data_IF_974728461898
#
_entry.id   IF_974728461898
#
_cell.length_a   1.000
_cell.length_b   1.000
_cell.length_c   1.000
_cell.angle_alpha   90.00
_cell.angle_beta   90.00
_cell.angle_gamma   90.00
#
_symmetry.space_group_name_H-M   'P 1'
#
loop_
_entity.id
_entity.type
_entity.pdbx_description
1 polymer ?
#
# COMPACT_ATOMS: atom_id res chain seq x y z
N UNK A 1 4.90 16.98 -8.02
CA UNK A 1 3.07 17.37 -7.86
C UNK A 1 2.19 16.87 -8.84
N UNK A 2 1.38 15.67 -8.26
CA UNK A 2 0.83 14.95 -9.35
C UNK A 2 -0.60 15.09 -8.73
N UNK A 3 -1.36 16.06 -9.46
CA UNK A 3 -2.44 16.47 -8.96
C UNK A 3 -3.52 15.64 -9.07
N UNK A 4 -4.20 15.54 -7.97
CA UNK A 4 -5.39 14.05 -8.11
C UNK A 4 -6.75 14.29 -9.36
N UNK A 5 -6.55 13.45 -10.66
CA UNK A 5 -8.06 13.59 -11.32
C UNK A 5 -9.16 12.80 -10.93
N UNK A 6 -10.69 13.68 -10.65
CA UNK A 6 -11.11 12.85 -10.12
C UNK A 6 -11.66 11.70 -11.49
N UNK A 7 -12.63 10.80 -11.13
CA UNK A 7 -12.99 9.59 -12.53
C UNK A 7 -13.72 10.46 -13.30
N UNK A 8 -14.29 11.30 -13.65
CA UNK A 8 -14.84 11.93 -14.57
C UNK A 8 -14.14 13.00 -15.03
N UNK A 9 -12.82 13.56 -14.91
CA UNK A 9 -11.98 14.23 -15.53
C UNK A 9 -11.12 13.09 -16.42
N UNK A 10 -10.89 12.37 -16.07
CA UNK A 10 -10.13 10.99 -16.79
C UNK A 10 -10.00 10.51 -17.95
N UNK A 11 -11.63 11.02 -18.53
CA UNK A 11 -11.33 10.49 -19.87
C UNK A 11 -10.86 11.24 -21.25
N UNK A 12 -10.62 12.79 -20.77
CA UNK A 12 -10.17 13.21 -22.00
C UNK A 12 -8.64 13.36 -21.92
N UNK A 13 -7.82 13.12 -20.80
CA UNK A 13 -6.18 13.47 -20.70
C UNK A 13 -5.75 12.01 -21.07
N UNK A 14 -6.35 10.61 -21.09
CA UNK A 14 -5.53 9.71 -21.05
C UNK A 14 -5.17 9.04 -22.47
N UNK A 15 -5.54 9.90 -23.12
CA UNK A 15 -5.56 9.23 -24.82
C UNK A 15 -4.06 10.10 -25.32
N UNK A 16 -3.40 11.13 -24.67
CA UNK A 16 -2.42 11.36 -25.03
C UNK A 16 -0.68 10.37 -24.53
N UNK A 17 -0.73 9.90 -23.66
CA UNK A 17 0.14 9.19 -22.93
C UNK A 17 -0.13 8.06 -23.03
N UNK A 18 -0.67 7.27 -22.79
CA UNK A 18 -1.46 5.37 -23.02
C UNK A 18 -1.57 4.87 -23.77
N UNK A 19 -1.80 5.09 -25.04
CA UNK A 19 -2.72 4.36 -25.74
C UNK A 19 -3.78 3.65 -25.16
N UNK A 20 -4.45 3.45 -26.35
CA UNK A 20 -6.29 2.98 -26.49
C UNK A 20 -6.79 2.85 -24.92
N UNK A 21 -7.63 3.19 -23.99
CA UNK A 21 -8.37 3.50 -23.37
C UNK A 21 -8.83 1.80 -22.71
N UNK A 22 -8.19 1.78 -21.47
CA UNK A 22 -8.47 0.32 -20.76
C UNK A 22 -9.94 0.02 -20.40
N UNK A 23 -10.39 -0.80 -21.01
CA UNK A 23 -12.20 -0.98 -20.80
C UNK A 23 -11.85 -1.35 -19.64
N UNK A 24 -12.84 -0.97 -18.59
CA UNK A 24 -13.65 -1.40 -16.99
C UNK A 24 -12.93 -2.94 -17.13
N UNK A 25 -13.68 -3.95 -17.75
CA UNK A 25 -13.33 -5.56 -17.86
C UNK A 25 -11.77 -5.74 -17.78
N UNK A 26 -10.80 -4.59 -18.61
CA UNK A 26 -9.41 -4.92 -19.10
C UNK A 26 -9.26 -4.73 -17.53
N UNK A 27 -9.00 -3.81 -16.77
CA UNK A 27 -8.66 -3.30 -15.45
C UNK A 27 -9.10 -4.78 -14.49
N UNK A 28 -10.25 -4.92 -14.55
CA UNK A 28 -10.92 -6.13 -13.52
C UNK A 28 -10.41 -7.19 -13.94
N UNK A 29 -9.65 -7.93 -15.16
CA UNK A 29 -9.68 -9.05 -15.42
C UNK A 29 -7.82 -9.15 -14.99
N UNK A 30 -7.08 -7.59 -14.99
CA UNK A 30 -6.20 -7.66 -14.48
C UNK A 30 -5.89 -7.40 -13.38
N UNK A 31 -6.59 -7.27 -12.62
CA UNK A 31 -6.95 -7.35 -10.85
C UNK A 31 -6.93 -8.46 -10.64
N UNK A 32 -7.74 -9.24 -11.10
CA UNK A 32 -7.91 -10.81 -10.90
C UNK A 32 -6.61 -11.73 -11.22
N UNK A 33 -5.91 -11.58 -12.12
CA UNK A 33 -4.62 -11.73 -12.32
C UNK A 33 -3.60 -11.19 -11.44
N UNK A 34 -3.70 -10.40 -10.74
CA UNK A 34 -2.47 -9.69 -9.79
C UNK A 34 -2.91 -10.40 -8.09
N UNK A 35 -3.96 -10.60 -8.00
CA UNK A 35 -4.85 -11.61 -7.00
C UNK A 35 -3.97 -12.67 -6.03
N UNK A 36 -3.64 -13.58 -6.85
CA UNK A 36 -2.62 -14.68 -6.47
C UNK A 36 -1.58 -14.30 -6.24
N UNK A 37 -0.71 -13.28 -7.33
CA UNK A 37 0.50 -12.51 -6.81
C UNK A 37 0.70 -12.34 -5.40
N UNK A 38 -0.34 -11.17 -5.46
CA UNK A 38 -0.23 -10.29 -4.15
C UNK A 38 -0.29 -11.27 -2.86
N UNK A 39 -1.58 -12.73 -2.99
CA UNK A 39 -1.36 -13.48 -2.16
C UNK A 39 -0.24 -14.51 -1.49
N UNK A 40 0.50 -14.19 -2.99
CA UNK A 40 1.55 -15.50 -2.54
C UNK A 40 3.08 -14.20 -2.08
N UNK A 41 2.87 -13.34 -1.85
CA UNK A 41 4.33 -12.32 -1.95
C UNK A 41 3.91 -11.08 -0.75
N UNK A 42 2.23 -10.53 -0.35
CA UNK A 42 2.18 -10.23 0.92
C UNK A 42 2.40 -11.22 1.89
N UNK A 43 2.20 -11.90 2.40
CA UNK A 43 2.65 -12.74 3.37
C UNK A 43 3.78 -14.14 3.61
N UNK A 44 4.84 -13.42 2.85
CA UNK A 44 6.44 -13.56 2.54
C UNK A 44 6.68 -13.48 3.94
N UNK A 45 8.04 -14.42 4.19
CA UNK A 45 8.93 -14.40 5.35
C UNK A 45 9.65 -12.97 4.71
N UNK A 46 10.24 -11.95 5.73
CA UNK A 46 11.21 -10.80 6.23
C UNK A 46 12.40 -11.41 6.93
N UNK A 47 12.15 -12.75 6.97
CA UNK A 47 13.72 -12.86 7.70
C UNK A 47 14.78 -12.69 7.49
N UNK A 48 15.33 -12.98 5.96
CA UNK A 48 16.08 -13.30 5.15
C UNK A 48 17.13 -11.92 4.93
N UNK A 49 16.32 -10.85 5.35
CA UNK A 49 16.49 -9.61 5.36
C UNK A 49 17.25 -8.64 6.49
N UNK A 50 17.71 -7.74 6.55
CA UNK A 50 17.60 -6.65 7.79
C UNK A 50 17.15 -5.34 6.65
N UNK A 51 16.42 -4.57 7.27
CA UNK A 51 16.19 -3.22 6.97
C UNK A 51 16.05 -2.24 7.88
N UNK A 52 17.22 -1.67 7.97
CA UNK A 52 17.64 -0.23 8.92
C UNK A 52 16.69 0.84 8.68
N UNK A 53 15.71 1.43 7.27
CA UNK A 53 14.95 2.11 7.33
C UNK A 53 13.85 1.65 7.25
N UNK A 54 12.87 2.30 7.60
CA UNK A 54 11.40 1.66 6.94
C UNK A 54 10.38 2.81 6.82
N UNK A 55 10.18 3.26 5.29
CA UNK A 55 9.15 4.02 4.97
C UNK A 55 7.75 3.38 4.89
N UNK A 56 6.49 4.18 5.65
CA UNK A 56 5.43 3.71 5.79
C UNK A 56 4.44 5.10 5.17
N UNK A 57 3.31 4.88 4.56
CA UNK A 57 2.51 6.04 3.76
C UNK A 57 1.19 5.13 4.08
N UNK A 58 -0.04 5.88 4.36
CA UNK A 58 -1.79 5.29 4.25
C UNK A 58 -2.46 6.33 2.96
N UNK A 59 -2.73 5.22 1.90
CA UNK A 59 -3.30 5.65 0.73
C UNK A 59 -4.98 5.78 1.23
N UNK A 60 -5.91 6.97 1.24
CA UNK A 60 -7.26 6.79 1.25
C UNK A 60 -8.07 6.22 -0.13
N UNK A 61 -8.46 4.77 -0.07
CA UNK A 61 -8.96 4.59 -1.38
C UNK A 61 -10.56 4.37 -1.22
N UNK A 62 -11.38 4.85 -2.02
CA UNK A 62 -12.96 4.19 -2.25
C UNK A 62 -13.24 3.27 -3.08
N UNK A 63 -13.53 2.32 -1.91
CA UNK A 63 -13.94 0.91 -3.07
C UNK A 63 -15.63 0.38 -2.87
N UNK A 64 -15.53 -0.28 -3.73
CA UNK A 64 -17.29 -0.35 -3.70
C UNK A 64 -17.40 -2.24 -2.96
N UNK A 65 -18.00 -1.89 -1.77
CA UNK A 65 -17.95 -3.35 -1.19
C UNK A 65 -19.41 -3.28 -0.92
N UNK A 66 -19.99 -4.33 -0.88
CA UNK A 66 -21.32 -4.58 -0.65
C UNK A 66 -22.51 -4.01 -1.77
N UNK A 67 -22.29 -3.43 -3.05
CA UNK A 67 -22.84 -2.87 -3.72
C UNK A 67 -22.96 -1.38 -3.16
N UNK A 68 -22.13 -1.04 -1.53
CA UNK A 68 -22.01 0.70 -1.47
C UNK A 68 -20.37 1.09 -1.48
N UNK A 69 -20.22 1.76 -2.01
CA UNK A 69 -18.87 3.18 -1.54
C UNK A 69 -18.31 3.00 -0.47
N UNK A 70 -17.32 2.13 -0.16
CA UNK A 70 -16.82 2.75 1.49
C UNK A 70 -15.02 3.26 0.88
N UNK A 71 -14.65 4.18 2.17
CA UNK A 71 -13.45 4.38 2.79
C UNK A 71 -12.66 3.34 3.28
N UNK A 72 -11.32 2.90 2.21
CA UNK A 72 -10.60 2.33 3.19
C UNK A 72 -9.00 2.82 3.40
N UNK A 73 -8.49 2.89 4.35
CA UNK A 73 -6.86 3.04 4.68
C UNK A 73 -6.14 1.94 4.01
N UNK A 74 -5.43 1.68 2.78
CA UNK A 74 -4.39 1.13 2.33
C UNK A 74 -2.81 1.61 3.23
N UNK A 75 -2.52 0.77 4.00
CA UNK A 75 -1.22 0.88 4.62
C UNK A 75 -0.25 0.13 4.40
N UNK A 76 1.10 0.93 3.84
CA UNK A 76 1.97 0.56 3.18
C UNK A 76 3.22 0.31 3.46
N UNK A 77 4.55 -0.57 3.49
CA UNK A 77 5.41 -0.82 4.08
C UNK A 77 6.39 -0.75 3.21
N UNK A 78 7.78 -0.03 2.97
CA UNK A 78 8.82 -0.20 2.36
C UNK A 78 9.78 0.16 2.97
N UNK A 79 10.49 -1.03 2.63
CA UNK A 79 12.41 -1.13 3.97
C UNK A 79 13.23 -0.92 3.08
N UNK A 80 14.18 -0.52 3.26
CA UNK A 80 15.42 -0.10 2.51
C UNK A 80 16.73 -1.36 3.18
N UNK A 81 17.07 -2.25 2.50
CA UNK A 81 18.38 -3.08 2.95
C UNK A 81 19.33 -2.59 3.12
N UNK A 82 19.92 -3.06 3.91
CA UNK A 82 21.65 -3.04 4.26
C UNK A 82 22.40 -2.33 2.96
N UNK A 83 21.86 -2.70 1.25
CA UNK A 83 22.62 -2.58 0.25
C UNK A 83 21.96 -1.22 -0.11
N UNK A 84 21.23 -0.55 0.49
CA UNK A 84 20.52 0.26 -0.56
C UNK A 84 19.05 0.10 -0.71
N UNK A 85 18.81 -1.17 -1.33
CA UNK A 85 17.66 -1.71 -1.95
C UNK A 85 16.81 -1.51 -1.33
N UNK A 86 15.62 -0.74 -2.37
CA UNK A 86 14.26 -0.77 -1.39
C UNK A 86 13.28 -1.66 -2.11
N UNK A 87 12.85 -2.33 -1.02
CA UNK A 87 11.45 -3.13 -1.70
C UNK A 87 10.04 -3.18 -0.48
N UNK A 88 9.07 -3.51 -1.24
CA UNK A 88 7.75 -3.24 -0.82
C UNK A 88 7.71 -4.43 0.47
N UNK A 89 7.41 -4.46 1.60
CA UNK A 89 7.41 -5.11 2.51
C UNK A 89 6.40 -5.44 3.03
N UNK A 90 5.17 -4.78 2.54
CA UNK A 90 3.68 -5.25 2.92
C UNK A 90 2.83 -4.25 2.42
N UNK A 91 1.74 -5.07 2.41
CA UNK A 91 -0.16 -3.54 2.01
C UNK A 91 -0.38 -4.65 3.28
N UNK A 92 -1.66 -3.12 3.89
CA UNK A 92 -2.80 -4.12 4.54
C UNK A 92 -3.80 -2.81 4.49
N UNK A 93 -5.18 -3.92 4.37
CA UNK A 93 -6.56 -2.58 4.14
C UNK A 93 -7.24 -2.89 5.67
N UNK A 94 -7.12 -1.36 5.85
CA UNK A 94 -7.65 -1.15 6.70
C UNK A 94 -9.22 -0.04 6.55
N UNK A 95 -9.92 0.06 7.56
CA UNK A 95 -11.26 0.62 7.97
C UNK A 95 -11.06 2.19 8.00
N UNK A 96 -9.56 2.10 8.66
CA UNK A 96 -9.43 3.58 8.98
C UNK A 96 -8.15 3.78 9.44
N UNK A 97 -7.04 4.74 9.18
CA UNK A 97 -6.08 5.15 9.35
C UNK A 97 -5.95 5.62 10.88
N UNK A 98 -6.24 3.95 11.79
CA UNK A 98 -5.91 4.51 13.55
C UNK A 98 -4.62 4.50 13.69
N UNK A 99 -4.12 4.84 14.95
CA UNK A 99 -3.65 3.81 15.63
C UNK A 99 -3.04 2.76 15.71
N UNK A 100 -4.86 1.91 15.94
CA UNK A 100 -4.57 0.28 16.22
C UNK A 100 -4.26 -0.09 14.70
N UNK A 101 -5.02 0.27 13.63
CA UNK A 101 -4.51 -0.43 12.42
C UNK A 101 -3.21 0.03 11.86
N UNK A 102 -2.25 0.66 12.82
CA UNK A 102 -0.96 1.06 12.31
C UNK A 102 -0.28 -0.14 13.22
N UNK A 103 -0.71 -0.28 14.61
CA UNK A 103 -0.20 -1.33 15.53
C UNK A 103 -0.07 -3.07 15.16
N UNK A 104 -1.35 -3.19 14.12
CA UNK A 104 -1.76 -4.36 13.76
C UNK A 104 -1.00 -4.14 12.87
N UNK A 105 -0.65 -3.58 11.62
CA UNK A 105 -0.04 -3.12 10.60
C UNK A 105 1.73 -3.71 10.82
N UNK A 106 2.13 -2.76 12.12
CA UNK A 106 3.44 -3.57 12.08
C UNK A 106 3.47 -4.67 13.28
N UNK A 107 2.46 -5.16 13.89
CA UNK A 107 2.25 -6.40 14.80
C UNK A 107 3.06 -7.65 13.25
N UNK A 108 1.83 -7.09 12.32
CA UNK A 108 1.73 -8.47 11.11
C UNK A 108 3.55 -8.44 10.72
N UNK A 109 4.01 -6.96 10.45
CA UNK A 109 5.53 -6.95 9.78
C UNK A 109 6.26 -7.68 10.85
N UNK A 110 6.34 -7.39 11.94
CA UNK A 110 7.33 -8.24 13.31
C UNK A 110 7.28 -9.88 12.74
N UNK A 111 5.57 -10.34 13.06
CA UNK A 111 5.45 -11.35 12.76
C UNK A 111 6.14 -12.42 11.67
N UNK A 112 6.11 -11.54 10.44
CA UNK A 112 6.98 -12.00 9.34
C UNK A 112 8.34 -11.96 9.51
N UNK A 113 9.16 -11.65 10.44
CA UNK A 113 10.08 -11.60 10.65
C UNK A 113 11.07 -10.30 10.59
N UNK A 114 10.78 -8.95 10.21
CA UNK A 114 10.63 -7.82 10.17
C UNK A 114 11.43 -7.36 11.67
N UNK A 115 13.02 -7.19 11.62
CA UNK A 115 13.73 -6.85 12.42
C UNK A 115 14.83 -5.86 11.99
N UNK A 116 15.97 -5.53 13.46
CA UNK A 116 16.68 -4.48 12.65
C UNK A 116 16.20 -3.46 12.22
N UNK A 117 15.31 -2.56 12.69
CA UNK A 117 15.03 -1.21 12.11
C UNK A 117 15.39 -0.66 12.63
N UNK A 118 15.69 1.13 12.05
CA UNK A 118 16.66 1.61 12.64
C UNK A 118 15.98 3.05 12.95
N UNK A 119 15.20 3.48 12.01
CA UNK A 119 14.24 4.63 11.49
C UNK A 119 12.88 3.85 10.74
N UNK A 120 12.03 4.73 11.05
CA UNK A 120 10.94 4.60 10.62
C UNK A 120 10.48 6.35 10.07
N UNK A 121 9.96 6.25 8.61
CA UNK A 121 9.88 7.66 7.80
C UNK A 121 8.39 7.64 7.13
N UNK A 122 7.56 8.53 7.74
CA UNK A 122 6.29 8.54 7.53
C UNK A 122 5.59 10.40 7.01
N UNK A 123 5.76 10.22 5.91
CA UNK A 123 4.51 11.50 6.09
C UNK A 123 3.77 12.00 7.30
N UNK A 124 3.85 13.18 8.24
CA UNK A 124 2.86 13.33 8.84
C UNK A 124 1.31 12.96 9.37
N UNK A 125 1.23 11.50 9.77
CA UNK A 125 -0.32 11.58 9.97
C UNK A 125 -0.32 11.24 10.99
N UNK A 126 -1.01 11.63 11.95
CA UNK A 126 -1.08 11.60 14.10
C UNK A 126 -1.21 10.48 14.02
N UNK A 127 -1.77 9.96 13.35
CA UNK A 127 -1.91 7.93 14.21
C UNK A 127 -0.54 7.22 14.34
N UNK A 128 0.47 7.46 13.56
CA UNK A 128 1.74 6.74 13.47
C UNK A 128 2.61 6.79 14.53
N UNK A 129 2.30 8.18 15.08
CA UNK A 129 3.47 8.73 15.91
C UNK A 129 2.86 8.07 17.28
N UNK A 130 2.22 7.79 17.63
CA UNK A 130 1.57 7.04 19.05
C UNK A 130 2.04 5.22 18.71
N UNK A 131 1.86 5.17 17.47
CA UNK A 131 1.74 3.19 17.32
C UNK A 131 3.31 2.67 17.55
N UNK A 132 4.56 3.74 16.90
CA UNK A 132 5.68 3.12 17.13
C UNK A 132 6.09 3.65 18.61
#
# INVERSE_FOLDING_TARGET
MVNGVSTRDGAKDTEQWCGPSFSKSTVSDLCKRLDPIVQAWNPRSLAEHRYPFLLVDALVLRIREDGRIRSRAALIAVGVNDEGHREMLGLMLESSESESSWRAFFAWLKQRGLSGVDIVVSDRHGGLVKAL
#
